data_IF_255640963473
#
_entry.id   IF_255640963473
#
_cell.length_a   1.000
_cell.length_b   1.000
_cell.length_c   1.000
_cell.angle_alpha   90.00
_cell.angle_beta   90.00
_cell.angle_gamma   90.00
#
_symmetry.space_group_name_H-M   'P 1'
#
loop_
_entity.id
_entity.type
_entity.pdbx_description
1 polymer ?
#
# COMPACT_ATOMS: atom_id res chain seq x y z
N UNK A 1 -44.30 36.35 39.59
CA UNK A 1 -43.23 36.00 38.73
C UNK A 1 -43.20 34.46 38.13
N UNK A 2 -43.49 34.65 37.25
CA UNK A 2 -42.79 32.74 36.46
C UNK A 2 -42.13 32.85 36.16
N UNK A 3 -41.22 31.66 36.70
CA UNK A 3 -40.02 31.56 36.15
C UNK A 3 -40.06 30.39 35.32
N UNK A 4 -39.83 30.57 33.70
CA UNK A 4 -39.18 29.50 33.31
C UNK A 4 -38.26 29.23 33.07
N UNK A 5 -38.39 27.88 33.66
CA UNK A 5 -37.28 26.80 32.79
C UNK A 5 -36.96 26.57 31.81
N UNK A 6 -36.45 27.44 31.09
CA UNK A 6 -35.16 26.50 29.82
C UNK A 6 -34.38 25.63 30.16
N UNK A 7 -35.40 24.26 29.25
CA UNK A 7 -34.46 22.88 29.83
C UNK A 7 -33.11 22.68 29.65
N UNK A 8 -31.83 22.82 29.93
CA UNK A 8 -30.77 22.73 29.29
C UNK A 8 -30.50 21.74 28.70
N UNK A 9 -31.39 20.40 28.70
CA UNK A 9 -31.42 18.76 28.01
C UNK A 9 -31.64 18.71 26.06
N UNK A 10 -31.76 19.97 26.11
CA UNK A 10 -31.97 20.48 24.70
C UNK A 10 -30.79 21.11 23.85
N UNK A 11 -29.75 21.37 24.94
CA UNK A 11 -28.46 22.09 24.43
C UNK A 11 -27.72 21.18 23.95
N UNK A 12 -27.26 19.67 24.46
CA UNK A 12 -26.95 18.58 24.11
C UNK A 12 -27.03 17.92 22.96
N UNK A 13 -27.99 18.19 21.96
CA UNK A 13 -28.25 17.86 20.51
C UNK A 13 -26.77 18.44 19.95
N UNK A 14 -26.46 17.13 19.04
CA UNK A 14 -25.10 17.15 17.81
C UNK A 14 -24.35 17.98 18.53
N UNK A 15 -23.42 17.35 18.86
CA UNK A 15 -21.88 17.23 18.43
C UNK A 15 -22.36 16.16 16.98
N UNK A 16 -22.43 16.57 15.87
CA UNK A 16 -21.84 15.68 14.94
C UNK A 16 -20.62 15.78 14.73
N UNK A 17 -19.84 14.70 15.05
CA UNK A 17 -18.33 14.70 15.01
C UNK A 17 -18.63 14.59 13.44
N UNK A 18 -17.53 15.77 13.25
CA UNK A 18 -17.26 15.75 11.40
C UNK A 18 -16.64 14.54 11.02
N UNK A 19 -16.83 13.83 10.52
CA UNK A 19 -16.15 12.38 10.12
C UNK A 19 -15.29 12.65 9.22
N UNK A 20 -14.38 12.78 9.06
CA UNK A 20 -13.40 13.17 7.77
C UNK A 20 -12.79 11.46 7.41
N UNK A 21 -12.73 11.31 6.57
CA UNK A 21 -12.10 10.68 5.40
C UNK A 21 -10.75 10.48 4.93
N UNK A 22 -9.88 9.73 5.08
CA UNK A 22 -8.36 10.27 4.81
C UNK A 22 -8.25 9.16 3.53
N UNK A 23 -8.02 9.42 2.24
CA UNK A 23 -7.80 8.21 1.44
C UNK A 23 -6.22 9.02 1.01
N UNK A 24 -5.54 7.94 0.85
CA UNK A 24 -4.18 7.89 0.95
C UNK A 24 -3.44 7.00 -0.03
N UNK A 25 -4.20 5.94 -0.48
CA UNK A 25 -3.43 4.91 -1.09
C UNK A 25 -4.51 4.66 -2.53
N UNK A 26 -3.78 3.55 -3.02
CA UNK A 26 -4.36 3.55 -4.69
C UNK A 26 -5.57 2.38 -4.34
N UNK A 27 -5.99 1.54 -3.55
CA UNK A 27 -6.65 0.59 -2.91
C UNK A 27 -8.07 1.19 -2.03
N UNK A 28 -7.52 2.07 -0.91
CA UNK A 28 -8.61 3.05 -0.42
C UNK A 28 -9.44 4.17 -1.36
N UNK A 29 -8.32 4.68 -2.56
CA UNK A 29 -9.61 5.31 -3.64
C UNK A 29 -10.44 4.30 -4.12
N UNK A 30 -10.09 3.12 -4.66
CA UNK A 30 -10.88 2.16 -5.23
C UNK A 30 -12.21 2.01 -4.64
N UNK A 31 -11.72 1.52 -2.96
CA UNK A 31 -12.85 1.18 -2.13
C UNK A 31 -13.83 2.80 -1.79
N UNK A 32 -12.83 3.66 -1.97
CA UNK A 32 -14.26 4.94 -1.78
C UNK A 32 -14.78 5.03 -3.32
N UNK A 33 -14.79 3.98 -4.23
CA UNK A 33 -15.47 4.46 -5.39
C UNK A 33 -14.65 5.24 -6.46
N UNK A 34 -13.47 5.70 -6.36
CA UNK A 34 -12.48 6.38 -7.32
C UNK A 34 -11.94 4.97 -8.44
N UNK A 35 -11.66 5.41 -9.73
CA UNK A 35 -11.14 4.89 -10.52
C UNK A 35 -9.48 5.37 -10.99
N UNK A 36 -8.37 4.52 -9.71
CA UNK A 36 -7.27 5.67 -10.41
C UNK A 36 -6.69 5.75 -11.52
N UNK A 37 -6.98 4.63 -12.42
CA UNK A 37 -6.53 4.05 -13.45
C UNK A 37 -6.80 5.25 -14.92
N UNK A 38 -8.25 5.36 -14.86
CA UNK A 38 -8.94 6.74 -15.43
C UNK A 38 -8.77 8.21 -15.11
N UNK A 39 -8.45 8.18 -13.80
CA UNK A 39 -8.52 9.36 -12.85
C UNK A 39 -7.70 10.72 -13.52
N UNK A 40 -8.20 11.71 -13.65
CA UNK A 40 -7.49 12.72 -14.62
C UNK A 40 -5.84 12.98 -13.52
N UNK A 41 -6.14 13.11 -12.10
CA UNK A 41 -5.36 13.72 -11.34
C UNK A 41 -3.95 12.56 -12.16
N UNK A 42 -4.32 11.51 -11.46
CA UNK A 42 -3.25 10.09 -11.90
C UNK A 42 -3.06 9.89 -13.38
N UNK A 43 -3.72 10.26 -14.20
CA UNK A 43 -3.13 10.66 -15.42
C UNK A 43 -1.97 11.52 -15.57
N UNK A 44 -2.25 12.81 -14.80
CA UNK A 44 -1.35 13.92 -14.67
C UNK A 44 0.25 13.63 -13.99
N UNK A 45 -0.43 12.44 -12.46
CA UNK A 45 0.91 12.35 -11.65
C UNK A 45 1.85 11.05 -12.39
N UNK A 46 0.96 10.57 -13.62
CA UNK A 46 1.80 9.51 -14.34
C UNK A 46 2.55 10.24 -15.67
N UNK A 47 2.18 11.11 -16.30
CA UNK A 47 2.56 12.19 -16.91
C UNK A 47 4.10 13.18 -16.34
N UNK A 48 3.87 13.43 -14.87
CA UNK A 48 4.72 13.95 -14.65
C UNK A 48 6.17 13.01 -14.36
N UNK A 49 5.86 11.84 -13.80
CA UNK A 49 6.88 10.84 -13.34
C UNK A 49 7.31 10.64 -14.76
N UNK A 50 6.84 10.40 -15.92
CA UNK A 50 7.63 10.46 -17.09
C UNK A 50 8.60 11.44 -17.95
N UNK A 51 8.44 12.82 -17.22
CA UNK A 51 9.12 13.41 -17.61
C UNK A 51 9.93 13.52 -16.91
N UNK A 52 10.32 13.02 -15.67
CA UNK A 52 11.71 13.33 -14.96
C UNK A 52 12.46 12.14 -15.46
N UNK A 53 12.17 11.49 -15.96
CA UNK A 53 12.95 10.35 -16.58
C UNK A 53 13.43 9.89 -18.38
N UNK A 54 12.23 10.88 -18.85
CA UNK A 54 12.95 11.18 -20.13
C UNK A 54 12.43 12.19 -20.79
N UNK A 55 13.58 12.93 -21.90
CA UNK A 55 12.66 13.96 -22.42
C UNK A 55 11.02 13.04 -23.52
N UNK A 56 10.19 14.15 -23.11
CA UNK A 56 9.24 13.75 -23.51
C UNK A 56 8.53 15.18 -24.50
N UNK A 57 7.68 15.09 -25.86
CA UNK A 57 7.24 16.02 -26.35
C UNK A 57 6.16 16.35 -25.81
N UNK A 58 5.34 16.96 -25.37
CA UNK A 58 4.40 17.56 -24.10
C UNK A 58 3.15 18.01 -25.59
N UNK A 59 2.08 17.51 -25.67
CA UNK A 59 0.95 18.65 -26.48
C UNK A 59 0.28 19.65 -25.74
N UNK A 60 -0.63 20.58 -26.28
CA UNK A 60 -0.78 20.99 -25.35
C UNK A 60 -1.96 21.02 -24.36
N UNK A 61 -3.13 19.77 -24.67
CA UNK A 61 -3.73 19.17 -23.82
C UNK A 61 -2.41 18.23 -22.47
N UNK A 62 -1.18 17.66 -22.70
CA UNK A 62 -0.65 17.42 -21.31
C UNK A 62 -0.25 18.49 -20.56
N UNK A 63 0.11 19.80 -21.13
CA UNK A 63 0.01 20.94 -19.89
C UNK A 63 -0.94 21.14 -19.47
N UNK A 64 -2.04 21.46 -19.98
CA UNK A 64 -3.41 21.22 -19.37
C UNK A 64 -3.79 20.48 -18.32
N UNK A 65 -3.01 18.99 -18.35
CA UNK A 65 -3.24 17.98 -17.72
C UNK A 65 -2.25 18.14 -16.44
N UNK A 66 -1.08 18.59 -16.79
CA UNK A 66 0.01 18.87 -15.74
C UNK A 66 -0.30 19.97 -14.75
N UNK A 67 -1.09 20.97 -15.72
CA UNK A 67 -1.77 22.14 -14.45
C UNK A 67 -2.73 21.89 -13.66
N UNK A 68 -3.20 20.89 -14.04
CA UNK A 68 -4.16 19.97 -13.17
C UNK A 68 -4.15 19.49 -12.14
N UNK A 69 -2.88 18.87 -11.68
CA UNK A 69 -2.02 17.82 -10.72
C UNK A 69 -2.16 18.26 -9.60
N UNK A 70 -2.78 17.60 -8.81
CA UNK A 70 -2.78 17.93 -7.23
C UNK A 70 -1.99 17.24 -5.79
N UNK A 71 -1.48 17.54 -5.40
CA UNK A 71 -0.80 16.20 -4.80
C UNK A 71 -1.66 15.60 -3.06
N UNK A 72 -2.23 17.36 -2.52
CA UNK A 72 -3.12 16.61 -1.76
C UNK A 72 -4.40 17.95 -2.08
N UNK A 73 -5.55 17.37 -1.88
CA UNK A 73 -6.60 17.79 -1.96
C UNK A 73 -7.57 17.55 -0.62
N UNK A 74 -8.18 18.55 -0.08
CA UNK A 74 -9.31 18.60 1.08
C UNK A 74 -11.04 18.90 0.29
N UNK A 75 -11.52 18.09 0.18
CA UNK A 75 -12.84 18.19 -0.19
C UNK A 75 -14.06 18.57 0.87
N UNK A 76 -14.61 19.59 0.75
CA UNK A 76 -16.04 19.84 2.04
C UNK A 76 -17.20 20.02 1.63
N UNK A 77 -17.40 19.87 0.55
CA UNK A 77 -18.48 19.80 -0.66
C UNK A 77 -18.34 19.19 -1.92
N UNK A 78 -19.98 18.98 -2.18
CA UNK A 78 -20.33 18.65 -3.17
C UNK A 78 -19.83 18.97 -4.80
N UNK A 79 -19.38 20.34 -4.66
CA UNK A 79 -19.06 21.04 -5.83
C UNK A 79 -17.29 20.84 -6.04
N UNK A 80 -16.75 21.01 -4.63
CA UNK A 80 -15.36 20.53 -5.10
C UNK A 80 -15.31 18.86 -5.58
N UNK A 81 -16.04 18.40 -4.89
CA UNK A 81 -15.93 16.64 -5.18
C UNK A 81 -16.15 16.13 -6.76
N UNK A 82 -17.14 17.14 -7.11
CA UNK A 82 -17.19 17.05 -8.87
C UNK A 82 -16.06 17.50 -9.69
N UNK A 83 -15.76 18.54 -9.00
CA UNK A 83 -14.37 19.27 -9.74
C UNK A 83 -13.23 18.12 -9.44
N UNK A 84 -13.15 17.40 -8.65
CA UNK A 84 -12.00 16.34 -8.40
C UNK A 84 -12.41 14.93 -8.53
N UNK A 85 -13.60 15.16 -9.14
CA UNK A 85 -13.92 13.23 -9.78
C UNK A 85 -14.19 12.67 -8.18
N UNK A 86 -14.01 12.82 -7.27
CA UNK A 86 -14.47 12.16 -6.48
C UNK A 86 -16.17 12.16 -6.08
N UNK A 87 -16.58 10.62 -5.62
CA UNK A 87 -17.96 9.95 -5.67
C UNK A 87 -18.62 11.22 -4.30
N UNK A 88 -19.35 11.76 -5.10
CA UNK A 88 -20.50 12.70 -4.28
C UNK A 88 -21.13 12.03 -2.99
N UNK A 89 -21.42 10.82 -3.31
CA UNK A 89 -22.20 9.92 -2.15
C UNK A 89 -21.05 10.29 -1.02
N UNK A 90 -19.80 9.90 -1.14
CA UNK A 90 -18.90 9.73 0.19
C UNK A 90 -19.48 10.73 1.47
N UNK A 91 -20.35 12.28 1.19
CA UNK A 91 -20.58 13.03 1.69
C UNK A 91 -21.92 12.62 2.55
N UNK A 92 -22.39 11.78 2.05
CA UNK A 92 -23.09 10.92 2.60
C UNK A 92 -23.25 10.43 4.51
N UNK A 93 -21.90 9.61 4.25
CA UNK A 93 -21.20 9.54 5.70
C UNK A 93 -19.92 10.75 6.04
N UNK A 94 -19.70 11.12 5.49
CA UNK A 94 -18.31 12.30 5.87
C UNK A 94 -18.53 13.35 5.54
N UNK A 95 -18.15 14.28 6.48
CA UNK A 95 -18.06 15.70 6.14
C UNK A 95 -17.15 16.62 5.02
N UNK A 96 -15.80 15.89 5.52
CA UNK A 96 -14.52 16.19 4.21
C UNK A 96 -14.03 14.87 3.97
N UNK A 97 -13.52 15.03 3.02
CA UNK A 97 -12.63 14.10 2.12
C UNK A 97 -11.55 14.73 2.10
N UNK A 98 -10.52 13.71 2.16
CA UNK A 98 -8.99 14.59 1.81
C UNK A 98 -8.41 13.41 0.86
N UNK A 99 -8.01 13.98 0.34
CA UNK A 99 -7.28 12.56 -1.06
C UNK A 99 -5.61 13.04 -1.23
N UNK A 100 -4.74 12.13 -0.79
CA UNK A 100 -3.12 12.22 -0.97
C UNK A 100 -2.99 11.93 -2.87
N UNK A 101 -3.37 12.50 -3.67
CA UNK A 101 -3.51 11.91 -5.06
C UNK A 101 -1.50 11.48 -5.40
N UNK A 102 -0.93 12.40 -4.47
CA UNK A 102 0.68 11.57 -5.30
C UNK A 102 0.53 10.10 -5.14
N UNK A 103 0.40 9.75 -3.72
CA UNK A 103 0.27 8.49 -3.05
C UNK A 103 -0.96 7.13 -3.73
N UNK A 104 -1.64 7.99 -4.51
CA UNK A 104 -3.20 7.23 -4.72
C UNK A 104 -2.61 6.80 -5.89
N UNK A 105 -2.23 7.96 -7.13
CA UNK A 105 -2.22 7.10 -8.13
C UNK A 105 -0.41 6.95 -8.48
N UNK A 106 0.55 6.38 -7.40
CA UNK A 106 1.11 5.18 -7.58
C UNK A 106 1.48 3.78 -8.33
N UNK A 107 -0.41 3.71 -7.50
CA UNK A 107 -0.50 2.25 -8.06
C UNK A 107 0.25 1.42 -7.41
N UNK A 108 0.42 1.20 -5.61
CA UNK A 108 0.91 0.46 -4.82
C UNK A 108 0.29 -0.73 -4.79
N UNK A 109 0.91 -1.88 -5.16
CA UNK A 109 0.68 -3.35 -4.78
C UNK A 109 -0.42 -3.63 -3.72
N UNK A 110 -1.13 -3.89 -3.13
CA UNK A 110 -1.84 -3.94 -1.83
C UNK A 110 -1.12 -5.27 -1.31
N UNK A 111 -0.18 -4.93 -0.65
CA UNK A 111 0.60 -6.36 0.10
C UNK A 111 0.08 -6.03 1.67
N UNK A 112 -0.29 -7.15 2.01
CA UNK A 112 -0.45 -7.42 3.39
C UNK A 112 1.18 -7.66 4.09
N UNK A 113 1.48 -6.91 4.78
CA UNK A 113 2.64 -7.23 5.81
C UNK A 113 2.53 -8.22 6.96
N UNK A 114 3.17 -9.40 7.17
CA UNK A 114 3.23 -9.94 8.42
C UNK A 114 4.81 -10.05 9.08
N UNK A 115 4.41 -9.44 10.22
CA UNK A 115 6.17 -9.02 10.74
C UNK A 115 6.39 -8.91 12.16
N UNK A 116 5.24 -9.99 12.85
CA UNK A 116 5.19 -10.13 14.32
C UNK A 116 4.54 -11.48 14.54
N UNK A 117 4.58 -11.95 15.70
CA UNK A 117 3.97 -13.31 15.81
C UNK A 117 2.95 -13.45 15.89
N UNK A 118 1.64 -12.45 16.45
CA UNK A 118 0.49 -11.97 16.57
C UNK A 118 0.09 -11.79 15.55
N UNK A 119 0.60 -11.44 14.35
CA UNK A 119 0.12 -11.33 12.98
C UNK A 119 0.29 -12.41 12.52
N UNK A 120 1.35 -13.32 12.22
CA UNK A 120 1.56 -14.75 12.12
C UNK A 120 0.40 -15.45 12.38
N UNK A 121 -0.10 -15.57 14.10
CA UNK A 121 -1.09 -16.41 14.20
C UNK A 121 -2.56 -15.87 13.82
N UNK A 122 -2.92 -14.58 13.40
CA UNK A 122 -4.22 -13.61 13.19
C UNK A 122 -4.31 -14.18 11.72
N UNK A 123 -3.37 -14.73 10.96
CA UNK A 123 -3.55 -15.34 9.57
C UNK A 123 -3.26 -16.58 9.49
N UNK A 124 -2.72 -17.17 10.30
CA UNK A 124 -2.76 -18.83 10.89
C UNK A 124 -1.49 -19.51 9.70
N UNK A 125 -0.70 -18.37 9.62
CA UNK A 125 0.69 -18.60 9.24
C UNK A 125 1.21 -19.99 9.41
N UNK A 126 2.33 -20.32 9.42
CA UNK A 126 3.17 -21.78 9.37
C UNK A 126 4.49 -21.61 9.88
N UNK A 127 4.68 -20.79 10.80
CA UNK A 127 5.50 -20.49 11.45
C UNK A 127 6.71 -21.46 11.70
N UNK A 128 6.76 -22.39 11.73
CA UNK A 128 7.52 -23.79 12.30
C UNK A 128 8.54 -23.82 10.66
N UNK A 129 7.69 -24.18 9.24
CA UNK A 129 8.40 -24.03 8.27
C UNK A 129 9.10 -22.71 7.83
N UNK A 130 9.15 -21.52 8.46
CA UNK A 130 10.06 -20.57 7.71
C UNK A 130 11.02 -20.38 8.57
N UNK A 131 10.84 -20.76 10.20
CA UNK A 131 11.88 -20.45 10.55
C UNK A 131 13.24 -21.67 10.60
N UNK A 132 12.51 -22.59 10.38
CA UNK A 132 13.47 -24.51 9.73
C UNK A 132 14.03 -23.81 8.22
N UNK A 133 14.12 -23.08 7.61
CA UNK A 133 14.61 -22.75 6.65
C UNK A 133 15.75 -21.45 6.70
N UNK A 134 15.06 -20.49 7.77
CA UNK A 134 16.09 -19.56 8.54
C UNK A 134 17.59 -20.26 9.12
N UNK A 135 17.34 -21.07 9.89
CA UNK A 135 18.41 -22.04 10.68
C UNK A 135 19.31 -22.75 9.45
N UNK A 136 18.77 -23.34 8.77
CA UNK A 136 19.29 -24.14 7.69
C UNK A 136 20.35 -23.29 6.39
N UNK A 137 19.63 -22.25 6.17
CA UNK A 137 20.83 -21.42 5.15
C UNK A 137 21.60 -20.95 6.42
N UNK A 138 21.55 -20.36 7.71
CA UNK A 138 22.51 -19.29 8.81
C UNK A 138 23.62 -20.54 8.94
N UNK A 139 23.05 -21.99 8.96
CA UNK A 139 24.19 -22.93 9.44
C UNK A 139 25.25 -22.97 8.20
N UNK A 140 24.90 -23.39 6.90
CA UNK A 140 25.63 -23.39 5.51
C UNK A 140 26.50 -22.18 5.80
N UNK A 141 26.24 -20.77 6.06
CA UNK A 141 27.24 -19.66 5.58
C UNK A 141 28.08 -19.61 7.51
N UNK A 142 28.11 -20.41 7.73
CA UNK A 142 28.79 -20.74 9.64
C UNK A 142 30.20 -21.66 9.36
N UNK A 143 30.14 -22.30 8.15
CA UNK A 143 31.24 -23.26 8.10
C UNK A 143 32.41 -22.81 7.04
N UNK A 144 33.34 -21.67 8.59
CA UNK A 144 34.22 -21.13 7.99
C UNK A 144 35.47 -21.24 9.16
N UNK A 145 36.54 -22.62 9.09
CA UNK A 145 37.66 -22.89 9.86
C UNK A 145 38.03 -21.70 10.59
N UNK A 146 38.40 -22.48 12.19
CA UNK A 146 38.84 -21.21 13.16
C UNK A 146 40.16 -21.25 12.82
N UNK A 147 40.53 -19.94 12.60
CA UNK A 147 42.09 -19.52 13.11
C UNK A 147 42.08 -18.10 13.55
N UNK A 148 42.71 -18.31 14.41
CA UNK A 148 43.78 -16.96 15.12
C UNK A 148 42.78 -16.13 16.40
N UNK A 149 42.76 -16.48 17.75
CA UNK A 149 43.36 -15.86 18.75
C UNK A 149 43.06 -13.88 18.70
N UNK A 150 42.36 -13.44 17.86
CA UNK A 150 41.83 -11.74 18.10
C UNK A 150 40.47 -12.14 18.64
N UNK A 151 40.07 -11.01 19.51
CA UNK A 151 38.73 -10.82 20.03
C UNK A 151 38.01 -9.96 18.94
N UNK A 152 37.46 -10.16 18.39
CA UNK A 152 37.02 -9.08 17.61
C UNK A 152 35.59 -8.34 18.06
N UNK A 153 36.38 -7.09 17.83
CA UNK A 153 35.02 -6.32 18.39
C UNK A 153 33.67 -6.37 17.05
N UNK A 154 32.40 -6.68 17.72
CA UNK A 154 31.71 -7.61 17.39
C UNK A 154 30.58 -6.06 16.88
N UNK A 155 31.23 -5.80 15.23
CA UNK A 155 30.09 -4.66 14.37
C UNK A 155 28.83 -5.92 14.55
N UNK A 156 27.98 -5.82 15.29
CA UNK A 156 26.54 -5.76 15.12
C UNK A 156 26.00 -5.36 13.70
N UNK A 157 26.49 -6.22 12.43
CA UNK A 157 25.79 -6.17 11.17
C UNK A 157 24.79 -6.26 11.15
N UNK A 158 24.12 -5.65 10.97
CA UNK A 158 22.21 -6.09 11.11
C UNK A 158 22.24 -6.72 9.46
N UNK A 159 21.97 -8.20 10.06
CA UNK A 159 21.56 -9.31 8.77
C UNK A 159 20.36 -8.82 8.00
N UNK A 160 20.66 -8.55 6.70
CA UNK A 160 19.60 -7.76 5.84
C UNK A 160 18.30 -8.97 6.29
N UNK A 161 17.13 -8.07 6.43
CA UNK A 161 15.51 -8.46 6.65
C UNK A 161 15.38 -9.70 5.08
N UNK A 162 15.33 -10.54 5.89
CA UNK A 162 14.76 -11.65 4.84
C UNK A 162 13.13 -11.51 4.58
N UNK A 163 12.89 -11.26 3.53
CA UNK A 163 11.31 -11.37 3.17
C UNK A 163 10.84 -11.81 2.03
N UNK A 164 9.98 -12.79 2.66
CA UNK A 164 9.22 -13.58 1.31
C UNK A 164 7.96 -13.13 0.93
N UNK A 165 8.24 -12.92 -0.38
CA UNK A 165 6.54 -12.52 -0.83
C UNK A 165 5.70 -14.17 -1.17
N UNK A 166 4.42 -14.02 -1.26
CA UNK A 166 3.64 -14.76 -1.52
C UNK A 166 2.56 -14.25 -2.21
N UNK A 167 2.47 -14.58 -3.26
CA UNK A 167 1.67 -14.01 -4.67
C UNK A 167 0.60 -14.45 -5.03
N UNK A 168 0.11 -15.78 -4.46
CA UNK A 168 -0.67 -16.54 -5.12
C UNK A 168 -1.15 -18.10 -4.19
N UNK A 169 -2.20 -18.65 -4.53
CA UNK A 169 -2.21 -19.61 -4.15
C UNK A 169 -1.76 -21.13 -4.15
N UNK A 170 -1.01 -21.06 -5.08
CA UNK A 170 -0.26 -21.97 -5.83
C UNK A 170 1.32 -22.00 -5.08
N UNK A 171 2.12 -20.69 -4.77
CA UNK A 171 3.22 -20.23 -4.23
C UNK A 171 2.79 -20.61 -2.54
N UNK A 172 2.04 -20.03 -1.97
CA UNK A 172 1.25 -20.35 -0.85
C UNK A 172 1.10 -22.28 -0.66
N UNK A 173 1.03 -23.17 -1.11
CA UNK A 173 0.73 -24.20 -1.07
C UNK A 173 2.07 -24.76 -1.12
N UNK A 174 3.09 -24.50 -2.31
CA UNK A 174 4.50 -24.93 -2.58
C UNK A 174 5.26 -24.71 -1.49
N UNK A 175 5.20 -23.31 -0.57
CA UNK A 175 5.75 -22.97 0.35
C UNK A 175 5.41 -23.38 1.46
N UNK A 176 4.15 -24.12 1.66
CA UNK A 176 4.02 -24.79 3.00
C UNK A 176 3.51 -23.43 3.75
N UNK A 177 2.94 -22.54 3.30
CA UNK A 177 2.86 -20.93 4.57
C UNK A 177 1.83 -20.99 5.21
N UNK A 178 0.57 -22.16 4.68
CA UNK A 178 -0.18 -22.33 5.70
C UNK A 178 -1.65 -20.83 5.79
N UNK A 179 -1.50 -20.34 5.18
CA UNK A 179 -2.30 -18.49 4.55
C UNK A 179 -3.73 -19.16 4.28
N UNK A 180 -4.94 -18.52 4.15
CA UNK A 180 -5.92 -18.68 3.85
C UNK A 180 -5.83 -18.04 2.81
N UNK A 181 -6.61 -18.65 1.34
CA UNK A 181 -6.33 -18.49 0.54
C UNK A 181 -7.27 -17.51 0.14
N UNK A 182 -8.20 -16.81 0.49
CA UNK A 182 -8.59 -15.53 0.71
C UNK A 182 -8.48 -14.46 0.89
N UNK A 183 -6.98 -14.84 1.30
CA UNK A 183 -6.26 -13.46 1.44
C UNK A 183 -5.65 -12.95 -0.25
N UNK A 184 -5.77 -13.66 -0.47
CA UNK A 184 -5.73 -13.66 -2.30
C UNK A 184 -6.61 -12.63 -3.08
N UNK A 185 -7.53 -13.20 -2.67
CA UNK A 185 -8.37 -12.04 -2.79
C UNK A 185 -8.73 -10.39 -2.67
N UNK A 186 -8.06 -10.09 -1.80
CA UNK A 186 -8.24 -9.16 -0.93
C UNK A 186 -6.69 -8.19 -1.53
N UNK A 187 -5.76 -9.33 -1.19
CA UNK A 187 -4.46 -8.58 -1.34
C UNK A 187 -3.29 -9.03 -3.29
N UNK A 188 -2.88 -8.57 -3.10
CA UNK A 188 -2.01 -8.67 -4.98
C UNK A 188 -1.07 -9.38 -3.99
N UNK A 189 -0.29 -9.31 -2.59
CA UNK A 189 1.37 -9.94 -2.24
C UNK A 189 0.90 -10.06 -0.57
N UNK A 190 1.45 -11.18 -0.21
CA UNK A 190 1.55 -10.94 1.34
C UNK A 190 3.33 -11.25 1.51
N UNK A 191 3.96 -9.98 2.23
CA UNK A 191 5.24 -9.83 2.63
C UNK A 191 5.40 -10.58 4.19
N UNK A 192 5.97 -11.54 4.30
CA UNK A 192 6.29 -12.01 5.37
C UNK A 192 7.79 -11.81 5.44
N UNK A 193 7.80 -11.27 6.66
CA UNK A 193 9.64 -10.50 7.71
C UNK A 193 10.04 -11.69 8.39
N UNK A 194 11.11 -12.84 8.00
CA UNK A 194 11.45 -14.24 8.52
C UNK A 194 11.82 -13.81 10.00
N UNK A 195 12.85 -12.89 9.91
CA UNK A 195 13.59 -12.63 11.05
C UNK A 195 13.27 -12.16 11.99
N UNK A 196 12.03 -11.10 11.83
CA UNK A 196 11.46 -10.65 12.71
C UNK A 196 9.93 -11.71 13.28
N UNK A 197 9.94 -12.97 12.59
CA UNK A 197 8.88 -13.59 13.37
C UNK A 197 10.05 -14.94 13.76
N UNK A 198 11.10 -15.16 12.89
CA UNK A 198 12.11 -16.26 14.23
C UNK A 198 13.32 -15.89 15.21
N UNK A 199 13.03 -14.76 14.82
CA UNK A 199 14.40 -13.80 16.11
C UNK A 199 13.49 -13.22 17.08
N UNK A 200 12.52 -13.18 17.00
CA UNK A 200 11.29 -12.12 17.57
C UNK A 200 10.85 -12.42 19.21
N UNK A 201 11.68 -13.33 19.83
CA UNK A 201 11.00 -13.70 21.30
C UNK A 201 11.11 -12.41 22.38
N UNK A 202 11.82 -11.35 21.83
CA UNK A 202 12.30 -10.57 22.74
C UNK A 202 11.38 -8.71 22.54
N UNK A 203 10.74 -8.91 21.12
CA UNK A 203 10.53 -7.14 20.48
C UNK A 203 9.21 -7.34 20.62
N UNK A 204 9.11 -6.07 21.28
CA UNK A 204 7.45 -5.58 21.64
C UNK A 204 6.57 -5.44 19.48
N UNK A 205 5.69 -5.68 19.67
CA UNK A 205 4.97 -6.24 18.62
C UNK A 205 4.92 -4.70 17.83
N UNK A 206 5.72 -4.49 16.75
CA UNK A 206 5.36 -3.75 15.56
C UNK A 206 4.05 -3.48 15.58
N UNK A 207 3.29 -2.22 15.27
CA UNK A 207 1.88 -1.84 15.44
C UNK A 207 1.75 -2.36 13.14
N UNK A 208 0.71 -3.47 12.91
CA UNK A 208 -0.07 -3.79 12.51
C UNK A 208 -0.86 -3.07 11.65
N UNK A 209 0.52 -1.90 10.64
CA UNK A 209 -0.17 -1.19 9.61
C UNK A 209 -0.21 -1.55 8.63
N UNK A 210 -1.05 -1.76 7.71
CA UNK A 210 -0.89 -1.85 5.80
C UNK A 210 0.29 -1.12 5.91
N UNK A 211 1.14 -1.84 5.78
CA UNK A 211 2.26 -0.92 5.19
C UNK A 211 2.63 -1.07 3.47
N UNK A 212 2.20 0.21 2.97
CA UNK A 212 2.78 0.26 1.83
C UNK A 212 4.02 0.53 1.34
N UNK A 213 4.67 -0.06 1.07
CA UNK A 213 5.88 -0.36 0.51
C UNK A 213 5.87 0.91 -0.27
N UNK A 214 6.58 2.24 -0.36
CA UNK A 214 7.04 2.72 -1.41
C UNK A 214 9.03 2.72 -1.04
N UNK A 215 9.04 1.61 -1.86
CA UNK A 215 10.77 1.00 -1.72
C UNK A 215 10.97 -0.31 -1.24
N UNK A 216 11.28 -1.16 -1.62
CA UNK A 216 12.78 -1.59 -2.80
C UNK A 216 12.00 -2.30 -4.16
N UNK A 217 13.13 -1.33 -5.22
CA UNK A 217 13.54 -1.64 -6.37
C UNK A 217 13.30 -3.21 -6.36
N UNK A 218 12.76 -4.16 -6.07
CA UNK A 218 11.99 -5.48 -6.53
C UNK A 218 10.65 -5.92 -7.91
N UNK A 219 11.06 -4.87 -8.59
CA UNK A 219 10.34 -4.82 -10.24
C UNK A 219 11.53 -4.49 -10.69
N UNK A 220 11.88 -5.16 -11.59
CA UNK A 220 11.61 -5.28 -13.05
C UNK A 220 11.57 -3.96 -13.54
N UNK A 221 12.41 -3.71 -14.67
CA UNK A 221 12.12 -2.59 -15.74
C UNK A 221 10.48 -2.85 -16.20
N UNK A 222 9.96 -4.01 -15.71
CA UNK A 222 8.25 -4.50 -16.69
C UNK A 222 7.12 -3.62 -15.37
N UNK A 223 7.14 -3.60 -14.55
CA UNK A 223 5.58 -2.91 -13.23
C UNK A 223 5.12 -1.58 -14.31
N UNK A 224 6.27 -0.96 -14.10
CA UNK A 224 6.12 0.36 -14.84
C UNK A 224 5.24 0.67 -16.28
N UNK A 225 5.96 -0.56 -16.84
CA UNK A 225 5.52 -0.79 -18.20
C UNK A 225 4.90 -2.04 -19.05
N UNK A 226 4.41 -2.55 -17.77
CA UNK A 226 3.42 -3.85 -18.30
C UNK A 226 2.25 -2.87 -18.26
N UNK A 227 1.43 -1.77 -17.86
CA UNK A 227 0.34 -1.45 -18.10
C UNK A 227 0.89 -0.14 -19.22
N UNK A 228 1.70 -0.58 -19.62
CA UNK A 228 2.05 0.53 -21.36
C UNK A 228 1.65 -0.64 -22.62
N UNK A 229 2.00 -1.96 -22.37
CA UNK A 229 2.01 -2.77 -23.38
C UNK A 229 0.19 -3.51 -23.77
N UNK A 230 -0.16 -3.38 -22.42
CA UNK A 230 -1.76 -3.43 -23.03
C UNK A 230 -2.88 -2.43 -23.37
N UNK A 231 -2.48 -1.65 -23.40
CA UNK A 231 -3.07 -0.62 -23.94
C UNK A 231 -2.60 -0.53 -25.13
N UNK A 232 -1.67 -0.60 -26.16
CA UNK A 232 -1.35 -0.52 -27.68
C UNK A 232 -1.93 -1.90 -27.95
N UNK A 233 -2.10 -3.00 -27.60
CA UNK A 233 -2.52 -4.01 -28.23
C UNK A 233 -3.58 -4.08 -28.46
N UNK A 234 -4.73 -3.38 -27.27
CA UNK A 234 -6.15 -2.93 -27.39
C UNK A 234 -6.45 -2.13 -28.79
N UNK A 235 -5.42 -0.88 -28.93
CA UNK A 235 -5.43 -0.20 -30.44
C UNK A 235 -4.88 -0.94 -31.67
N UNK A 236 -4.26 -2.13 -31.11
CA UNK A 236 -4.00 -2.41 -32.77
C UNK A 236 -5.08 -3.52 -33.20
N UNK A 237 -5.93 -3.81 -32.49
CA UNK A 237 -6.86 -5.17 -32.57
C UNK A 237 -8.42 -4.91 -33.53
N UNK A 238 -8.54 -3.52 -33.06
CA UNK A 238 -9.39 -2.47 -33.52
C UNK A 238 -9.40 -1.95 -34.70
N UNK A 239 -8.41 -1.47 -35.30
CA UNK A 239 -8.18 -1.26 -36.60
C UNK A 239 -7.73 -2.06 -38.07
N UNK A 240 -8.43 -3.23 -37.74
CA UNK A 240 -8.55 -3.88 -38.85
C UNK A 240 -10.04 -4.72 -38.45
N UNK A 241 -11.15 -4.08 -39.38
CA UNK A 241 -12.51 -4.47 -40.06
C UNK A 241 -12.63 -3.41 -40.50
#
# INVERSE_FOLDING_TARGET
MKFVFLNPLLLLGICIDAERLIISTTYEAEDAGLTPTTHPQCRAWMLWWKTQHAVVDLTVDDFDLLAYRRQWVLIGNKHEAIKYHVPVELFQNFTEVDVNFENVCRFHPRVLRIASLSAANKYRLNTEVLCRRETTQTAESSSGSPHDGTVPEIEIKESPEEVVYVNDTESNANGHFGLDDRLFGNHESIAIYVSKLCDGENKADEPEDLQYFAGISIYSKSCMMCMYEQNEVSKTILRKR
#
